data_IF_702446784291
#
_entry.id   IF_702446784291
#
_cell.length_a   1.000
_cell.length_b   1.000
_cell.length_c   1.000
_cell.angle_alpha   90.00
_cell.angle_beta   90.00
_cell.angle_gamma   90.00
#
_symmetry.space_group_name_H-M   'P 1'
#
loop_
_entity.id
_entity.type
_entity.pdbx_description
1 polymer ?
#
# COMPACT_ATOMS: atom_id res chain seq x y z
N UNK A 1 -23.95 -19.24 6.40
CA UNK A 1 -23.15 -19.55 5.10
C UNK A 1 -21.79 -18.89 4.90
N UNK A 2 -20.98 -19.97 5.24
CA UNK A 2 -19.49 -20.12 4.81
C UNK A 2 -19.13 -19.73 3.61
N UNK A 3 -19.12 -18.24 3.09
CA UNK A 3 -18.24 -18.10 2.08
C UNK A 3 -17.40 -18.74 1.72
N UNK A 4 -16.68 -19.64 0.57
CA UNK A 4 -16.15 -20.52 0.30
C UNK A 4 -15.17 -19.58 -0.67
N UNK A 5 -13.70 -19.52 0.58
CA UNK A 5 -12.39 -18.79 0.08
C UNK A 5 -12.13 -19.18 -1.33
N UNK A 6 -12.01 -18.49 -2.16
CA UNK A 6 -11.57 -18.19 -3.78
C UNK A 6 -9.94 -18.09 -3.55
N UNK A 7 -9.38 -18.69 -3.33
CA UNK A 7 -8.01 -18.99 -3.45
C UNK A 7 -6.82 -17.85 -4.24
N UNK A 8 -8.12 -18.08 -5.55
CA UNK A 8 -7.13 -17.34 -6.79
C UNK A 8 -7.23 -15.61 -6.89
N UNK A 9 -8.58 -15.42 -5.92
CA UNK A 9 -8.79 -13.59 -5.41
C UNK A 9 -7.73 -13.08 -4.14
N UNK A 10 -7.75 -13.98 -3.56
CA UNK A 10 -7.07 -13.39 -1.94
C UNK A 10 -5.40 -13.42 -2.40
N UNK A 11 -4.86 -14.66 -3.27
CA UNK A 11 -4.25 -14.51 -4.21
C UNK A 11 -3.39 -12.95 -4.98
N UNK A 12 -4.16 -12.89 -5.52
CA UNK A 12 -4.19 -11.56 -6.54
C UNK A 12 -4.35 -10.64 -5.59
N UNK A 13 -5.00 -10.39 -4.64
CA UNK A 13 -4.99 -9.25 -3.38
C UNK A 13 -3.88 -9.69 -2.73
N UNK A 14 -3.21 -10.42 -2.41
CA UNK A 14 -1.91 -10.31 -1.72
C UNK A 14 -0.84 -9.63 -2.36
N UNK A 15 -0.95 -10.18 -3.98
CA UNK A 15 0.00 -9.34 -4.87
C UNK A 15 -0.38 -8.32 -5.08
N UNK A 16 -1.29 -7.38 -4.85
CA UNK A 16 -1.91 -5.86 -5.01
C UNK A 16 -1.02 -5.15 -3.70
N UNK A 17 -1.35 -5.69 -2.54
CA UNK A 17 -0.61 -5.22 -0.93
C UNK A 17 0.45 -5.07 -1.20
N UNK A 18 1.18 -6.60 -1.52
CA UNK A 18 2.82 -6.56 -1.69
C UNK A 18 2.90 -5.53 -2.43
N UNK A 19 2.51 -5.13 -3.93
CA UNK A 19 3.22 -4.43 -4.74
C UNK A 19 3.12 -3.12 -4.12
N UNK A 20 1.61 -2.44 -3.58
CA UNK A 20 1.56 -1.23 -3.08
C UNK A 20 2.93 -1.07 -2.16
N UNK A 21 3.07 -2.05 -0.61
CA UNK A 21 4.20 -1.85 -0.06
C UNK A 21 5.71 -1.62 -1.19
N UNK A 22 6.29 -2.10 -1.74
CA UNK A 22 7.16 -1.39 -2.93
C UNK A 22 7.03 -0.39 -3.26
N UNK A 23 5.54 0.48 -3.73
CA UNK A 23 5.71 1.30 -4.61
C UNK A 23 6.12 2.50 -3.80
N UNK A 24 5.75 2.28 -1.93
CA UNK A 24 5.57 3.26 -1.25
C UNK A 24 7.23 3.61 -1.05
N UNK A 25 8.25 2.04 -0.68
CA UNK A 25 9.11 2.12 -0.42
C UNK A 25 10.28 2.63 -1.33
N UNK A 26 9.59 2.45 -2.71
CA UNK A 26 10.29 3.00 -3.83
C UNK A 26 10.59 4.64 -3.68
N UNK A 27 9.15 4.79 -3.50
CA UNK A 27 9.23 6.79 -3.54
C UNK A 27 10.16 6.95 -2.41
N UNK A 28 9.82 6.67 -1.24
CA UNK A 28 10.75 7.19 -0.06
C UNK A 28 12.27 6.74 -0.21
N UNK A 29 12.91 5.93 -1.61
CA UNK A 29 14.14 5.47 -1.40
C UNK A 29 14.65 6.45 -2.40
N UNK A 30 13.98 7.25 -3.89
CA UNK A 30 13.88 8.30 -4.97
C UNK A 30 14.29 9.66 -4.03
N UNK A 31 13.60 9.28 -2.91
CA UNK A 31 13.96 10.94 -2.11
C UNK A 31 14.59 11.08 -1.08
N UNK A 32 15.24 10.08 -0.44
CA UNK A 32 15.55 9.32 0.97
C UNK A 32 15.29 10.13 2.10
N UNK A 33 13.84 9.36 1.91
CA UNK A 33 12.41 10.18 3.15
C UNK A 33 11.24 10.35 2.50
N UNK A 34 10.51 10.77 3.22
CA UNK A 34 9.22 11.81 2.85
C UNK A 34 8.97 12.67 1.92
N UNK A 35 8.50 12.55 0.97
CA UNK A 35 8.96 13.93 -0.16
C UNK A 35 7.98 14.95 0.07
N UNK A 36 8.21 16.01 -0.12
CA UNK A 36 7.43 17.09 -0.10
C UNK A 36 5.87 17.58 -0.85
N UNK A 37 5.85 16.25 -1.85
CA UNK A 37 4.41 15.98 -2.47
C UNK A 37 4.62 14.72 -2.61
N UNK A 38 3.88 13.98 -2.26
CA UNK A 38 3.56 12.70 -2.21
C UNK A 38 2.43 12.12 -3.47
N UNK A 39 3.53 11.59 -4.43
CA UNK A 39 2.79 10.64 -5.75
C UNK A 39 1.62 9.92 -4.98
N UNK A 40 0.71 9.20 -6.04
CA UNK A 40 -0.49 8.77 -5.29
C UNK A 40 0.11 7.65 -6.04
N UNK A 41 -0.16 6.17 -4.74
CA UNK A 41 -0.31 4.91 -5.35
C UNK A 41 -1.08 4.42 -4.82
N UNK A 42 -1.43 3.15 -5.74
CA UNK A 42 -2.61 2.34 -6.22
C UNK A 42 -3.09 1.73 -4.89
N UNK A 43 -4.15 2.54 -4.55
CA UNK A 43 -4.92 1.44 -3.41
C UNK A 43 -5.40 -0.01 -4.13
N UNK A 44 -4.96 -0.92 -3.38
CA UNK A 44 -5.14 -2.52 -3.54
C UNK A 44 -6.69 -2.98 -3.61
N UNK A 45 -7.26 -2.48 -3.14
CA UNK A 45 -8.92 -2.67 -2.93
C UNK A 45 -9.47 -2.01 -3.93
N UNK A 46 -9.37 -0.76 -4.28
CA UNK A 46 -10.27 -0.02 -5.44
C UNK A 46 -9.66 0.42 -6.39
N UNK A 47 -8.50 0.29 -6.89
CA UNK A 47 -7.52 0.73 -7.59
C UNK A 47 -6.89 2.15 -8.45
N UNK A 48 -7.76 3.25 -7.47
CA UNK A 48 -7.30 4.47 -7.42
C UNK A 48 -6.65 4.82 -6.56
N UNK A 49 -5.84 5.69 -7.00
CA UNK A 49 -4.74 6.36 -6.53
C UNK A 49 -5.03 7.00 -4.90
N UNK A 50 -4.37 7.13 -3.69
CA UNK A 50 -4.43 7.47 -2.52
C UNK A 50 -2.52 8.09 -2.57
N UNK A 51 -2.32 9.73 -1.74
CA UNK A 51 -1.31 10.25 -1.52
C UNK A 51 -1.24 9.70 0.37
N UNK A 52 -2.74 9.36 0.65
CA UNK A 52 -2.15 9.09 2.29
C UNK A 52 -1.34 7.47 2.70
N UNK A 53 -0.32 7.92 2.58
CA UNK A 53 0.87 6.84 3.21
C UNK A 53 2.26 7.64 3.67
N UNK A 54 2.21 6.48 4.89
CA UNK A 54 3.63 6.74 5.71
C UNK A 54 4.45 5.51 5.91
N UNK A 55 6.07 6.03 5.71
CA UNK A 55 7.04 5.16 5.68
C UNK A 55 8.43 5.45 7.06
N UNK A 56 7.89 4.70 7.71
CA UNK A 56 9.02 4.92 8.75
C UNK A 56 10.76 4.61 8.58
N UNK A 57 11.00 5.46 7.49
CA UNK A 57 12.41 5.05 6.52
C UNK A 57 13.63 5.31 7.84
N UNK A 58 13.62 6.21 8.42
CA UNK A 58 14.16 5.98 9.39
C UNK A 58 14.43 5.16 10.60
N UNK A 59 13.48 4.24 10.64
CA UNK A 59 13.15 3.42 11.40
C UNK A 59 13.56 1.78 10.43
N UNK A 60 12.12 1.22 10.56
CA UNK A 60 12.56 -0.20 10.18
C UNK A 60 11.39 -0.28 9.01
N UNK A 61 11.72 0.53 8.56
CA UNK A 61 10.55 1.26 7.18
C UNK A 61 8.88 0.23 6.97
N UNK A 62 8.32 0.08 8.24
CA UNK A 62 7.34 -0.36 8.41
C UNK A 62 6.05 0.66 7.10
N UNK A 63 5.01 0.59 6.49
CA UNK A 63 4.24 1.33 5.86
C UNK A 63 3.08 1.01 6.48
N UNK A 64 2.50 2.24 6.12
CA UNK A 64 1.12 2.33 6.23
C UNK A 64 0.24 3.31 5.09
N UNK A 65 -0.46 2.54 5.28
CA UNK A 65 -1.03 3.30 3.89
C UNK A 65 -2.98 3.33 4.30
N UNK A 66 -3.75 4.24 3.92
CA UNK A 66 -4.94 4.39 3.76
C UNK A 66 -5.58 4.89 2.35
N UNK A 67 -6.53 4.79 1.82
CA UNK A 67 -7.43 4.95 1.23
C UNK A 67 -8.52 5.33 1.40
N UNK A 68 -9.12 6.66 0.58
CA UNK A 68 -11.09 6.40 0.81
C UNK A 68 -12.05 5.82 1.18
N UNK A 69 -11.56 4.68 0.14
CA UNK A 69 -12.85 3.42 0.04
C UNK A 69 -12.98 2.59 1.17
N UNK A 70 -12.03 3.33 2.15
CA UNK A 70 -11.79 2.00 3.56
C UNK A 70 -10.70 1.44 3.80
N UNK A 71 -10.10 1.23 2.55
CA UNK A 71 -8.95 0.20 2.97
C UNK A 71 -7.84 1.12 4.00
N UNK A 72 -7.63 -0.04 4.47
CA UNK A 72 -6.37 0.07 5.40
C UNK A 72 -5.04 -1.12 5.37
N UNK A 73 -4.05 -0.63 5.32
CA UNK A 73 -3.08 -1.65 4.91
C UNK A 73 -1.56 -1.09 5.77
N UNK A 74 -1.24 -2.15 7.07
CA UNK A 74 -0.10 -1.96 7.55
C UNK A 74 0.43 -3.10 7.71
N UNK A 75 2.17 -2.94 7.54
CA UNK A 75 2.95 -4.34 7.15
C UNK A 75 3.94 -4.27 8.76
#
# INVERSE_FOLDING_TARGET
>A
MSKEINTKELDEELKRVLKMFDDVLEVYEQHDGEPDIKPGITCPSCLKKSTNYVCNWNGNKHVHFICECGCRVHQ
#
